data_IF_676109911564
#
_entry.id   IF_676109911564
#
_cell.length_a   1.000
_cell.length_b   1.000
_cell.length_c   1.000
_cell.angle_alpha   90.00
_cell.angle_beta   90.00
_cell.angle_gamma   90.00
#
_symmetry.space_group_name_H-M   'P 1'
#
loop_
_entity.id
_entity.type
_entity.pdbx_description
1 polymer ?
#
# COMPACT_ATOMS: atom_id res chain seq x y z
N UNK A 1 -4.70 -21.93 2.41
CA UNK A 1 -3.12 -21.49 1.88
C UNK A 1 -3.10 -19.57 2.03
N UNK A 2 -2.85 -19.11 3.17
CA UNK A 2 -1.85 -17.86 3.45
C UNK A 2 -1.21 -17.49 2.58
N UNK A 3 -1.81 -16.13 1.96
CA UNK A 3 -0.56 -15.36 0.69
C UNK A 3 -0.33 -13.64 1.72
N UNK A 4 0.77 -14.28 1.93
CA UNK A 4 1.87 -13.54 2.64
C UNK A 4 2.20 -12.32 1.63
N UNK A 5 2.12 -12.62 0.07
CA UNK A 5 2.60 -11.36 -0.64
C UNK A 5 1.89 -10.10 -0.73
N UNK A 6 0.84 -10.20 -0.01
CA UNK A 6 -0.15 -8.74 -0.12
C UNK A 6 -0.09 -7.76 1.44
N UNK A 7 -0.67 -6.41 1.24
CA UNK A 7 -0.68 -5.98 2.29
C UNK A 7 -1.75 -5.13 2.21
N UNK A 8 -2.30 -5.00 3.24
CA UNK A 8 -3.86 -4.09 3.06
C UNK A 8 -3.70 -2.78 3.94
N UNK A 9 -4.26 -1.85 3.21
CA UNK A 9 -3.78 -0.48 3.52
C UNK A 9 -5.04 0.37 3.81
N UNK A 10 -5.17 0.91 4.79
CA UNK A 10 -6.73 1.72 4.88
C UNK A 10 -6.39 3.11 5.21
N UNK A 11 -4.91 3.96 5.19
CA UNK A 11 -4.60 4.88 5.54
C UNK A 11 -4.57 5.44 3.90
N UNK A 12 -5.19 6.31 3.74
CA UNK A 12 -5.94 7.11 2.88
C UNK A 12 -4.19 7.97 2.02
N UNK A 13 -3.18 8.60 3.08
CA UNK A 13 -2.82 9.47 2.56
C UNK A 13 -1.49 8.31 2.30
N UNK A 14 -1.34 6.94 2.92
CA UNK A 14 0.11 6.48 2.51
C UNK A 14 -0.31 5.81 1.29
N UNK A 15 -1.55 4.88 1.02
CA UNK A 15 -1.97 4.16 0.05
C UNK A 15 -2.09 5.49 -1.42
N UNK A 16 -2.44 6.64 -1.15
CA UNK A 16 -2.26 7.98 -2.74
C UNK A 16 -0.70 8.05 -2.57
N UNK A 17 0.36 7.63 -1.58
CA UNK A 17 1.61 8.32 -1.74
C UNK A 17 2.59 6.97 -2.56
N UNK A 18 1.16 5.72 -2.13
CA UNK A 18 2.06 4.76 -2.88
C UNK A 18 2.10 5.03 -4.38
N UNK A 19 0.54 5.25 -4.38
CA UNK A 19 0.27 5.02 -6.02
C UNK A 19 1.23 6.47 -6.77
N UNK A 20 1.48 7.62 -5.95
CA UNK A 20 2.05 8.04 -7.01
C UNK A 20 3.35 7.98 -7.26
N UNK A 21 3.94 6.92 -6.46
CA UNK A 21 5.59 6.93 -6.26
C UNK A 21 5.29 5.30 -7.59
N UNK A 22 4.23 5.10 -8.24
CA UNK A 22 4.07 3.95 -9.42
C UNK A 22 4.00 2.58 -8.54
N UNK A 23 3.67 2.88 -7.91
CA UNK A 23 2.47 0.99 -6.98
C UNK A 23 1.62 0.95 -6.79
N UNK A 24 0.94 0.35 -7.92
CA UNK A 24 -0.23 0.27 -8.29
C UNK A 24 -1.12 -0.77 -7.46
N UNK A 25 -2.21 -0.68 -6.36
CA UNK A 25 -2.79 -1.65 -5.63
C UNK A 25 -3.66 -2.27 -6.77
N UNK A 26 -3.30 -3.93 -6.01
CA UNK A 26 -4.10 -4.93 -6.79
C UNK A 26 -5.37 -4.90 -7.01
N UNK A 27 -5.82 -5.01 -5.70
CA UNK A 27 -7.76 -4.57 -5.66
C UNK A 27 -8.00 -3.42 -4.29
N UNK A 28 -9.04 -3.70 -4.46
CA UNK A 28 -9.33 -1.97 -4.36
C UNK A 28 -10.55 -2.42 -3.38
N UNK A 29 -11.35 -2.80 -2.76
CA UNK A 29 -12.50 -2.68 -1.72
C UNK A 29 -13.02 -2.02 -0.58
N UNK A 30 -14.27 -1.96 -0.33
CA UNK A 30 -14.84 -1.73 1.03
C UNK A 30 -15.25 -2.10 2.18
N UNK A 31 -14.70 -1.77 3.32
CA UNK A 31 -15.13 -2.63 4.27
C UNK A 31 -15.28 -2.01 5.44
N UNK A 32 -16.07 -1.28 5.84
CA UNK A 32 -16.58 -0.46 6.52
C UNK A 32 -15.48 0.66 6.77
N UNK A 33 -14.62 0.71 5.56
CA UNK A 33 -13.48 1.89 4.96
C UNK A 33 -12.88 1.08 3.90
N UNK A 34 -11.94 2.23 3.26
CA UNK A 34 -11.79 1.65 2.15
C UNK A 34 -10.20 1.33 1.82
N UNK A 35 -10.04 -0.48 1.79
CA UNK A 35 -8.97 -0.81 1.91
C UNK A 35 -8.22 -1.23 0.24
N UNK A 36 -6.93 -1.02 0.79
CA UNK A 36 -6.11 -0.55 -0.44
C UNK A 36 -5.32 -2.14 -0.45
N UNK A 37 -4.78 -3.09 -1.45
CA UNK A 37 -4.38 -3.92 -1.67
C UNK A 37 -3.14 -3.98 -1.94
N UNK A 38 -1.72 -4.15 -1.81
CA UNK A 38 -0.69 -3.96 -2.77
C UNK A 38 -0.04 -5.24 -2.59
N UNK A 39 0.90 -5.40 -3.61
CA UNK A 39 1.77 -6.65 -3.51
C UNK A 39 2.65 -5.88 -2.49
N UNK A 40 3.48 -6.80 -1.89
CA UNK A 40 4.32 -6.69 -0.64
C UNK A 40 5.69 -6.51 -1.37
N UNK A 41 5.90 -6.86 -2.56
CA UNK A 41 7.41 -7.11 -3.02
C UNK A 41 7.56 -5.70 -3.37
N UNK A 42 6.30 -5.07 -4.67
CA UNK A 42 6.19 -4.08 -4.90
C UNK A 42 6.23 -2.57 -3.84
N UNK A 43 5.77 -2.59 -2.54
CA UNK A 43 5.56 -1.47 -1.85
C UNK A 43 6.69 -1.62 -1.06
N UNK A 44 7.71 -2.27 -1.09
CA UNK A 44 9.23 -2.67 -0.48
C UNK A 44 9.36 -1.82 0.26
N UNK A 45 10.37 -1.01 -1.11
CA UNK A 45 10.79 0.19 -0.73
C UNK A 45 9.89 1.52 -0.11
N UNK A 46 8.92 1.46 -0.64
CA UNK A 46 8.01 2.74 -0.48
C UNK A 46 7.75 2.59 0.54
N UNK A 47 7.36 1.55 1.21
CA UNK A 47 6.98 1.48 2.58
C UNK A 47 7.81 1.82 3.77
N UNK A 48 9.57 1.55 3.21
CA UNK A 48 10.77 1.76 3.81
C UNK A 48 10.92 3.34 3.69
N UNK A 49 10.41 4.25 2.89
CA UNK A 49 10.54 5.38 2.89
C UNK A 49 9.36 6.07 3.42
N UNK A 50 8.34 5.40 3.31
CA UNK A 50 7.68 5.68 4.32
C UNK A 50 7.60 6.13 5.58
N UNK A 51 8.07 5.15 6.23
CA UNK A 51 8.63 4.90 7.30
C UNK A 51 9.41 6.19 7.90
N UNK A 52 10.28 6.48 7.09
CA UNK A 52 11.52 7.23 7.53
C UNK A 52 11.04 9.00 6.83
N UNK A 53 9.54 8.64 6.40
CA UNK A 53 9.54 10.29 6.28
C UNK A 53 9.88 10.78 5.02
N UNK A 54 10.47 9.31 4.50
CA UNK A 54 10.86 10.34 2.96
C UNK A 54 10.08 10.58 1.69
N UNK A 55 9.23 10.39 1.80
CA UNK A 55 7.98 9.91 0.66
C UNK A 55 6.55 10.86 0.84
N UNK A 56 6.84 11.85 -0.25
CA UNK A 56 6.31 13.23 -0.15
C UNK A 56 5.45 12.73 -1.38
#
# INVERSE_FOLDING_TARGET
>A
MENNNEIKIVNYKQASMYIKHGVQPKKLFYDNMLVFVFDREETREVYDKWCKYELN
#
